data_IF_773619716933
#
_entry.id   IF_773619716933
#
_cell.length_a   1.000
_cell.length_b   1.000
_cell.length_c   1.000
_cell.angle_alpha   90.00
_cell.angle_beta   90.00
_cell.angle_gamma   90.00
#
_symmetry.space_group_name_H-M   'P 1'
#
loop_
_entity.id
_entity.type
_entity.pdbx_description
1 polymer ?
#
# COMPACT_ATOMS: atom_id res chain seq x y z
N UNK A 1 -11.62 17.35 19.80
CA UNK A 1 -10.65 18.17 18.49
C UNK A 1 -10.40 16.97 17.67
N UNK A 2 -11.01 16.48 16.49
CA UNK A 2 -10.18 15.64 15.74
C UNK A 2 -9.39 16.75 14.47
N UNK A 3 -8.12 16.86 14.74
CA UNK A 3 -7.49 18.05 14.00
C UNK A 3 -7.58 16.85 12.58
N UNK A 4 -8.28 17.98 11.55
CA UNK A 4 -7.99 17.73 10.37
C UNK A 4 -6.99 17.74 9.43
N UNK A 5 -6.21 16.30 10.33
CA UNK A 5 -4.77 16.56 9.65
C UNK A 5 -4.51 15.36 9.01
N UNK A 6 -4.53 15.90 7.64
CA UNK A 6 -4.10 14.66 6.73
C UNK A 6 -2.49 14.21 6.43
N UNK A 7 -2.61 12.90 6.95
CA UNK A 7 -1.31 12.60 7.13
C UNK A 7 -0.43 12.69 5.91
N UNK A 8 1.15 13.06 5.92
CA UNK A 8 1.79 13.14 4.45
C UNK A 8 1.81 11.84 3.90
N UNK A 9 2.32 11.71 2.90
CA UNK A 9 3.16 11.24 1.81
C UNK A 9 3.97 9.52 2.85
N UNK A 10 4.83 10.94 3.39
CA UNK A 10 5.93 10.38 4.07
C UNK A 10 4.99 9.20 5.60
N UNK A 11 4.18 9.91 6.15
CA UNK A 11 3.47 9.02 7.31
C UNK A 11 3.04 8.36 6.95
N UNK A 12 2.24 8.11 5.69
CA UNK A 12 1.62 7.25 5.60
C UNK A 12 2.12 5.93 4.80
N UNK A 13 3.53 6.36 3.99
CA UNK A 13 4.42 5.39 4.08
C UNK A 13 5.30 4.27 4.80
N UNK A 14 5.43 5.31 5.81
CA UNK A 14 6.00 4.40 7.34
C UNK A 14 4.86 3.78 7.91
N UNK A 15 3.65 3.92 8.28
CA UNK A 15 2.51 2.73 8.61
C UNK A 15 2.70 1.89 7.51
N UNK A 16 2.40 1.85 6.67
CA UNK A 16 2.21 0.49 5.93
C UNK A 16 3.84 0.02 5.71
N UNK A 17 4.55 0.64 5.77
CA UNK A 17 6.11 -0.29 5.74
C UNK A 17 6.24 -1.19 7.48
N UNK A 18 5.95 -0.45 8.31
CA UNK A 18 6.25 -0.73 9.56
C UNK A 18 4.95 -2.05 10.23
N UNK A 19 3.58 -1.97 9.16
CA UNK A 19 2.96 -3.18 9.20
C UNK A 19 3.75 -4.33 8.64
N UNK A 20 3.82 -3.71 7.22
CA UNK A 20 4.73 -4.90 6.77
C UNK A 20 5.55 -5.63 7.18
N UNK A 21 6.32 -5.17 7.93
CA UNK A 21 7.57 -5.30 8.84
C UNK A 21 6.96 -6.51 10.12
N UNK A 22 5.72 -6.07 10.38
CA UNK A 22 5.38 -6.90 11.44
C UNK A 22 4.74 -8.02 10.65
N UNK A 23 4.42 -8.78 9.70
CA UNK A 23 3.47 -9.09 8.96
C UNK A 23 2.46 -9.18 8.87
N UNK A 24 2.03 -8.23 8.77
CA UNK A 24 0.67 -7.75 9.22
C UNK A 24 0.06 -7.25 7.57
N UNK A 25 0.01 -7.85 6.84
CA UNK A 25 -0.18 -7.77 5.28
C UNK A 25 -2.00 -7.00 4.94
N UNK A 26 -2.46 -7.62 5.39
CA UNK A 26 -3.89 -7.61 5.07
C UNK A 26 -4.22 -6.46 5.88
N UNK A 27 -3.54 -5.86 7.24
CA UNK A 27 -4.12 -4.68 7.84
C UNK A 27 -3.20 -2.96 6.76
N UNK A 28 -2.30 -3.72 6.52
CA UNK A 28 -1.19 -2.48 5.56
C UNK A 28 -1.73 -2.59 4.39
N UNK A 29 -2.87 -3.48 4.03
CA UNK A 29 -3.62 -3.56 2.52
C UNK A 29 -4.83 -2.54 3.12
N UNK A 30 -5.61 -2.65 4.24
CA UNK A 30 -6.85 -2.14 4.35
C UNK A 30 -6.14 -0.45 4.63
N UNK A 31 -5.08 -0.06 5.07
CA UNK A 31 -4.30 1.00 4.82
C UNK A 31 -4.46 2.00 3.98
N UNK A 32 -3.70 1.06 2.89
CA UNK A 32 -3.13 1.24 2.08
C UNK A 32 -4.27 1.90 0.73
N UNK A 33 -5.25 1.07 1.30
CA UNK A 33 -6.57 1.85 0.58
C UNK A 33 -7.51 2.83 0.88
N UNK A 34 -7.33 2.89 1.88
CA UNK A 34 -7.38 4.26 2.44
C UNK A 34 -6.98 5.47 2.11
N UNK A 35 -5.44 5.37 2.29
CA UNK A 35 -4.51 6.32 1.43
C UNK A 35 -4.70 6.67 0.04
N UNK A 36 -5.09 5.74 -0.75
CA UNK A 36 -5.43 5.75 -2.22
C UNK A 36 -6.88 6.30 -1.96
N UNK A 37 -8.16 5.64 -1.55
CA UNK A 37 -9.18 6.66 -1.51
C UNK A 37 -8.86 8.29 -1.17
N UNK A 38 -7.53 8.83 0.00
CA UNK A 38 -7.85 10.20 -0.01
C UNK A 38 -6.89 10.64 -1.04
N UNK A 39 -6.44 10.38 -1.96
CA UNK A 39 -5.97 10.48 -2.98
C UNK A 39 -4.45 10.93 -3.02
N UNK A 40 -4.02 10.27 -1.46
CA UNK A 40 -2.40 10.40 -1.21
C UNK A 40 -1.61 9.46 -1.42
N UNK A 41 -0.76 9.82 -2.13
CA UNK A 41 -0.17 8.62 -2.65
C UNK A 41 1.21 7.76 -1.63
N UNK A 42 1.84 6.78 -1.62
CA UNK A 42 2.64 5.65 -1.08
C UNK A 42 3.94 5.93 -1.80
N UNK A 43 5.28 5.65 -0.85
CA UNK A 43 6.73 5.01 -1.59
C UNK A 43 6.54 3.42 -2.71
N UNK A 44 6.47 3.82 -4.11
CA UNK A 44 6.85 2.64 -4.72
C UNK A 44 7.44 1.21 -3.83
N UNK A 45 8.65 1.62 -3.03
CA UNK A 45 9.20 0.42 -1.86
C UNK A 45 7.57 -0.28 -1.22
N UNK A 46 7.74 0.63 -0.52
CA UNK A 46 6.79 0.22 0.54
C UNK A 46 5.32 -0.84 -0.38
N UNK A 47 4.58 0.03 -1.41
CA UNK A 47 3.76 -0.83 -2.42
C UNK A 47 4.45 -2.13 -2.90
N UNK A 48 5.58 -2.36 -3.34
CA UNK A 48 6.41 -3.77 -3.67
C UNK A 48 6.40 -4.53 -2.71
N UNK A 49 6.75 -3.82 -1.21
CA UNK A 49 6.96 -5.19 -0.19
C UNK A 49 5.47 -5.44 0.31
N UNK A 50 4.09 -4.71 0.55
CA UNK A 50 2.95 -4.89 0.61
C UNK A 50 2.62 -5.97 -0.41
N UNK A 51 3.09 -5.83 -1.64
CA UNK A 51 2.43 -6.91 -2.92
C UNK A 51 3.28 -8.31 -2.75
N UNK A 52 4.30 -7.92 -2.27
CA UNK A 52 5.28 -9.10 -2.22
C UNK A 52 5.27 -10.17 -1.06
N UNK A 53 4.77 -9.25 0.38
CA UNK A 53 4.11 -9.96 1.25
C UNK A 53 2.73 -10.26 1.02
N UNK A 54 1.81 -9.88 0.70
CA UNK A 54 0.44 -10.39 0.11
C UNK A 54 0.68 -11.76 -0.89
N UNK A 55 1.47 -11.60 -2.09
CA UNK A 55 1.78 -12.81 -2.61
C UNK A 55 1.65 -14.15 -1.51
N UNK A 56 3.00 -13.47 -0.86
CA UNK A 56 3.90 -14.75 0.12
C UNK A 56 3.16 -15.85 0.81
N UNK A 57 1.90 -15.22 1.26
CA UNK A 57 1.29 -15.19 2.42
C UNK A 57 -0.43 -15.85 1.68
N UNK A 58 -0.20 -15.75 0.25
CA UNK A 58 -1.71 -16.35 -0.65
C UNK A 58 -3.00 -15.29 -0.43
N UNK A 59 -2.75 -13.91 0.17
CA UNK A 59 -3.76 -13.21 0.21
C UNK A 59 -3.67 -12.48 -1.41
N UNK A 60 -4.15 -13.32 -2.34
CA UNK A 60 -4.13 -13.24 -3.70
C UNK A 60 -5.09 -11.92 -4.40
N UNK A 61 -6.36 -11.96 -3.84
CA UNK A 61 -7.01 -10.92 -4.18
C UNK A 61 -6.66 -9.35 -4.25
N UNK A 62 -6.02 -9.41 -2.57
CA UNK A 62 -5.48 -8.23 -2.52
C UNK A 62 -4.28 -7.81 -3.35
N UNK A 63 -3.47 -8.94 -3.21
CA UNK A 63 -1.83 -8.84 -4.22
C UNK A 63 -2.68 -8.23 -5.47
N UNK A 64 -3.71 -8.53 -6.43
CA UNK A 64 -4.68 -8.52 -7.54
C UNK A 64 -4.84 -6.60 -6.98
N UNK A 65 -4.92 -6.80 -6.44
CA UNK A 65 -6.07 -5.18 -6.11
C UNK A 65 -4.87 -4.38 -6.32
N UNK A 66 -3.69 -4.02 -6.05
CA UNK A 66 -2.31 -3.65 -5.80
C UNK A 66 -1.86 -3.60 -7.09
N UNK A 67 -2.04 -4.63 -7.96
CA UNK A 67 -0.88 -4.38 -9.49
C UNK A 67 -1.13 -3.21 -10.07
N UNK A 68 -2.38 -3.04 -10.17
CA UNK A 68 -2.78 -1.82 -11.34
C UNK A 68 -1.91 -0.36 -10.84
N UNK A 69 -2.33 -0.97 -9.46
CA UNK A 69 -1.58 0.30 -8.57
C UNK A 69 0.16 0.43 -9.08
N UNK A 70 0.75 -0.86 -9.14
CA UNK A 70 2.01 -1.04 -9.32
C UNK A 70 2.42 -0.07 -10.56
N UNK A 71 1.30 -1.18 -11.18
CA UNK A 71 1.69 -0.52 -12.83
C UNK A 71 1.73 0.91 -13.43
N UNK A 72 0.80 1.30 -12.66
CA UNK A 72 0.34 3.10 -12.72
C UNK A 72 2.09 3.45 -12.16
N UNK A 73 2.34 3.23 -11.01
CA UNK A 73 3.73 3.77 -10.59
C UNK A 73 4.95 3.43 -11.48
N UNK A 74 4.77 2.34 -11.81
CA UNK A 74 6.36 1.86 -12.58
C UNK A 74 6.59 1.81 -14.09
N UNK A 75 5.22 2.96 -14.54
CA UNK A 75 5.10 2.97 -16.21
C UNK A 75 5.04 1.89 -17.00
N UNK A 76 4.90 0.67 -16.65
CA UNK A 76 5.24 -0.53 -17.33
C UNK A 76 3.61 -1.04 -17.46
N UNK A 77 3.40 -1.11 -18.90
CA UNK A 77 2.11 -1.09 -19.34
C UNK A 77 1.90 -2.99 -18.53
N UNK A 78 0.77 -3.12 -18.42
CA UNK A 78 0.20 -4.69 -17.85
C UNK A 78 0.64 -5.77 -19.33
N UNK A 79 0.86 -6.44 -19.71
CA UNK A 79 1.04 -7.38 -20.60
C UNK A 79 0.02 -7.82 -20.89
#
# INVERSE_FOLDING_TARGET
LASGYVPSKKDCSLVVDELCYQDQFLEAFLYFEQVKARGSGLWLRCCKRLFKGLCSHGHLDEAIGMLDTLCEMTRMPLP
#
